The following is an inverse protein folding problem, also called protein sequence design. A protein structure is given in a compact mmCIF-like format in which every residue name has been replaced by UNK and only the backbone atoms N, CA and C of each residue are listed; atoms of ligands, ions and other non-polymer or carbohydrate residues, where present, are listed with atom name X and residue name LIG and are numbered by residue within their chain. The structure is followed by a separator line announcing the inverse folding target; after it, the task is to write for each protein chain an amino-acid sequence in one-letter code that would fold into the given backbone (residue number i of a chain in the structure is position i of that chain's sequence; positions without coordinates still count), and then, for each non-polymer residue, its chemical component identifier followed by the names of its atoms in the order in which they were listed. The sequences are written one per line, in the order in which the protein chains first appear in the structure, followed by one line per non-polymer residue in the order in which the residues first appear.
data_IF_799961378002
#
_entry.id   IF_799961378002
#
_cell.length_a   1.000
_cell.length_b   1.000
_cell.length_c   1.000
_cell.angle_alpha   90.00
_cell.angle_beta   90.00
_cell.angle_gamma   90.00
#
_symmetry.space_group_name_H-M   'P 1'
#
loop_
_entity.id
_entity.type
_entity.pdbx_description
1 polymer ?
#
# COMPACT_ATOMS: atom_id res chain seq x y z
N UNK A 1 -14.74 -11.16 -10.69
CA UNK A 1 -14.56 -10.30 -11.47
C UNK A 1 -13.80 -9.29 -11.17
N UNK A 2 -12.93 -8.66 -11.65
CA UNK A 2 -12.91 -7.23 -11.12
C UNK A 2 -13.85 -5.89 -11.39
N UNK A 3 -14.36 -4.50 -10.20
CA UNK A 3 -15.37 -4.20 -10.44
C UNK A 3 -15.59 -3.70 -11.68
N UNK A 4 -16.24 -2.35 -12.09
CA UNK A 4 -15.89 -1.45 -13.48
C UNK A 4 -15.16 -0.21 -12.78
N UNK A 5 -15.42 0.07 -11.87
CA UNK A 5 -14.60 0.89 -11.06
C UNK A 5 -13.08 0.46 -10.83
N UNK A 6 -12.79 -0.10 -10.58
CA UNK A 6 -11.52 -0.79 -10.69
C UNK A 6 -11.08 -1.13 -11.79
N UNK A 7 -11.35 -1.67 -13.21
CA UNK A 7 -11.09 -1.60 -14.26
C UNK A 7 -10.98 -0.09 -14.68
N UNK A 8 -11.65 0.99 -14.83
CA UNK A 8 -11.59 2.16 -15.23
C UNK A 8 -10.68 3.26 -14.33
N UNK A 9 -10.23 2.72 -13.32
CA UNK A 9 -8.76 3.09 -12.77
C UNK A 9 -7.51 2.82 -13.14
N UNK A 10 -8.09 1.49 -13.23
CA UNK A 10 -6.45 0.69 -14.31
C UNK A 10 -6.62 1.00 -15.47
N UNK A 11 -7.38 1.36 -16.79
CA UNK A 11 -7.23 1.95 -17.70
C UNK A 11 -6.65 3.31 -17.44
N UNK A 12 -7.07 3.94 -16.68
CA UNK A 12 -6.29 5.79 -16.34
C UNK A 12 -4.88 5.37 -15.87
N UNK A 13 -4.40 4.58 -15.05
CA UNK A 13 -2.86 4.63 -14.84
C UNK A 13 -2.54 4.01 -16.33
N UNK A 14 -2.98 2.95 -17.00
CA UNK A 14 -2.27 2.45 -18.21
C UNK A 14 -2.27 3.89 -19.56
N UNK A 15 -3.09 4.34 -19.29
CA UNK A 15 -2.90 5.94 -20.02
C UNK A 15 -1.59 6.73 -19.54
N UNK A 16 -1.63 6.82 -17.96
CA UNK A 16 -1.16 7.61 -17.38
C UNK A 16 0.73 7.07 -17.87
N UNK A 17 0.91 6.29 -18.08
CA UNK A 17 2.34 5.10 -18.69
C UNK A 17 2.79 4.17 -17.86
N UNK A 18 1.56 3.50 -16.73
CA UNK A 18 2.11 2.80 -16.20
C UNK A 18 1.76 1.21 -16.70
N UNK A 19 2.97 0.80 -16.82
CA UNK A 19 3.24 -0.37 -17.78
C UNK A 19 3.41 -1.86 -17.59
N UNK A 20 3.50 -1.52 -15.81
CA UNK A 20 4.06 -3.01 -14.87
C UNK A 20 2.46 -3.88 -14.88
N UNK A 21 2.18 -4.77 -15.81
CA UNK A 21 0.83 -5.26 -15.45
C UNK A 21 0.67 -6.38 -13.95
N UNK A 22 2.32 -6.49 -13.38
CA UNK A 22 1.97 -7.51 -11.90
C UNK A 22 2.15 -5.91 -11.38
N UNK A 23 2.50 -4.45 -11.35
CA UNK A 23 1.94 -3.65 -10.20
C UNK A 23 0.26 -3.20 -10.35
N UNK A 24 -0.06 -3.60 -12.12
CA UNK A 24 -1.61 -3.38 -11.75
C UNK A 24 -2.46 -4.26 -11.38
N UNK A 25 -1.89 -5.33 -11.51
CA UNK A 25 -2.60 -6.68 -10.75
C UNK A 25 -2.62 -6.59 -9.42
N UNK A 26 -1.49 -6.15 -9.01
CA UNK A 26 -1.65 -5.97 -7.40
C UNK A 26 -2.38 -4.88 -6.77
N UNK A 27 -2.33 -3.82 -7.96
CA UNK A 27 -3.31 -2.81 -7.62
C UNK A 27 -4.97 -3.06 -7.14
N UNK A 28 -5.66 -3.99 -8.62
CA UNK A 28 -6.90 -4.60 -8.71
C UNK A 28 -6.92 -5.65 -7.33
N UNK A 29 -5.71 -6.23 -6.91
CA UNK A 29 -6.15 -7.12 -5.71
C UNK A 29 -6.56 -6.73 -4.36
N UNK A 30 -5.88 -5.46 -4.30
CA UNK A 30 -5.52 -5.01 -2.75
C UNK A 30 -7.21 -3.55 -3.03
N UNK A 31 -8.01 -4.29 -2.32
CA UNK A 31 -9.67 -3.68 -1.94
C UNK A 31 -9.01 -1.86 -1.70
N UNK A 32 -8.70 -1.24 -2.00
CA UNK A 32 -8.44 0.10 -1.64
C UNK A 32 -9.61 0.46 -0.53
N UNK A 33 -11.03 0.75 -0.73
CA UNK A 33 -11.90 1.07 0.29
C UNK A 33 -11.45 0.72 1.67
N UNK A 34 -11.09 -1.02 1.94
CA UNK A 34 -10.89 -1.21 3.09
C UNK A 34 -9.81 -0.32 4.02
N UNK A 35 -8.88 0.60 3.10
CA UNK A 35 -7.52 1.35 3.97
C UNK A 35 -8.40 3.12 3.90
N UNK A 36 -9.67 3.59 3.51
CA UNK A 36 -10.13 4.79 4.07
C UNK A 36 -11.13 4.65 5.07
N UNK A 37 -11.97 5.60 5.31
CA UNK A 37 -12.67 5.87 6.15
C UNK A 37 -14.40 5.85 5.28
N UNK A 38 -15.14 5.23 6.05
CA UNK A 38 -16.49 4.64 4.74
C UNK A 38 -16.79 5.98 4.22
N UNK A 39 -16.97 7.01 5.01
CA UNK A 39 -17.12 8.23 4.10
C UNK A 39 -16.57 8.66 2.92
N UNK A 40 -15.77 7.69 2.61
CA UNK A 40 -14.84 7.91 1.43
C UNK A 40 -15.10 6.88 0.43
N UNK A 41 -15.83 5.73 0.61
CA UNK A 41 -16.09 4.48 -0.13
C UNK A 41 -16.54 4.89 -0.98
N UNK A 42 -17.08 5.76 -2.12
CA UNK A 42 -17.39 6.09 -3.35
C UNK A 42 -16.47 6.79 -4.46
N UNK A 43 -15.05 7.40 -3.45
CA UNK A 43 -14.38 7.56 -4.12
C UNK A 43 -12.82 7.10 -3.82
N UNK A 44 -13.35 5.91 -3.50
CA UNK A 44 -12.07 4.80 -3.16
C UNK A 44 -10.94 4.81 -4.34
N UNK A 45 -11.80 4.55 -5.68
CA UNK A 45 -11.32 4.27 -6.81
C UNK A 45 -10.98 5.21 -7.66
N UNK A 46 -11.42 6.67 -7.57
CA UNK A 46 -10.59 7.86 -7.93
C UNK A 46 -9.38 8.12 -7.63
N UNK A 47 -8.75 8.21 -9.01
CA UNK A 47 -7.02 8.55 -9.28
C UNK A 47 -6.81 9.56 -8.28
N UNK A 48 -7.05 9.76 -6.94
CA UNK A 48 -6.99 10.50 -5.46
C UNK A 48 -6.37 10.30 -4.67
N UNK A 49 -6.01 11.32 -3.82
CA UNK A 49 -4.97 11.41 -2.61
C UNK A 49 -6.51 11.16 -1.13
N UNK A 50 -6.61 10.19 -0.25
CA UNK A 50 -7.65 10.39 0.78
C UNK A 50 -7.50 10.89 2.28
N UNK A 51 -7.79 11.37 2.66
CA UNK A 51 -7.59 11.24 4.70
C UNK A 51 -7.62 10.38 4.61
N UNK A 52 -6.91 9.88 5.60
CA UNK A 52 -6.98 8.40 6.75
C UNK A 52 -6.81 8.72 8.16
N UNK A 53 -7.20 9.89 8.61
CA UNK A 53 -7.29 10.78 10.15
C UNK A 53 -5.48 10.69 10.25
N UNK A 54 -5.58 11.54 11.50
CA UNK A 54 -4.12 11.64 11.81
C UNK A 54 -3.52 12.70 11.72
N UNK A 55 -4.19 13.50 10.59
CA UNK A 55 -3.50 14.96 9.73
C UNK A 55 -2.64 13.65 7.99
N UNK A 56 -2.98 12.66 8.30
CA UNK A 56 -2.25 11.58 6.94
C UNK A 56 -3.57 11.59 6.18
N UNK A 57 -2.99 11.22 4.90
CA UNK A 57 -3.58 10.51 3.63
C UNK A 57 -2.82 9.49 3.25
N UNK A 58 -3.92 8.67 2.23
CA UNK A 58 -3.34 7.83 1.24
C UNK A 58 -3.10 8.32 -0.49
N UNK A 59 -1.83 7.74 -0.51
CA UNK A 59 -1.43 8.19 -1.68
C UNK A 59 -2.55 8.41 -3.10
N UNK A 60 -2.35 8.99 -3.66
CA UNK A 60 -3.15 8.60 -5.08
C UNK A 60 -2.74 7.36 -5.93
N UNK A 61 -3.62 7.02 -6.40
CA UNK A 61 -3.05 5.60 -6.61
C UNK A 61 -1.90 5.59 -8.11
N UNK A 62 -1.95 6.40 -8.61
CA UNK A 62 -1.13 6.66 -9.57
C UNK A 62 0.29 6.98 -8.84
N UNK A 63 0.99 7.54 -7.85
CA UNK A 63 1.98 7.21 -7.37
C UNK A 63 2.23 6.41 -6.97
N UNK A 64 0.87 5.72 -6.38
CA UNK A 64 1.63 4.53 -5.47
C UNK A 64 2.30 3.40 -6.92
N UNK A 65 1.20 2.96 -7.68
CA UNK A 65 1.35 2.58 -8.83
C UNK A 65 3.25 3.10 -9.54
N UNK A 66 3.63 4.04 -9.95
CA UNK A 66 4.44 4.81 -10.06
C UNK A 66 5.92 4.41 -9.27
N UNK A 67 5.64 4.63 -7.85
CA UNK A 67 6.83 4.80 -7.41
C UNK A 67 7.19 3.14 -6.99
N UNK A 68 5.92 1.96 -7.24
CA UNK A 68 6.24 0.65 -7.37
C UNK A 68 6.99 0.26 -8.30
N UNK A 69 6.32 0.66 -9.68
CA UNK A 69 7.28 0.41 -10.96
C UNK A 69 8.67 0.81 -10.54
N UNK A 70 8.89 1.78 -10.38
CA UNK A 70 10.88 2.08 -10.01
C UNK A 70 11.45 1.38 -9.04
N UNK A 71 10.71 0.59 -7.95
CA UNK A 71 11.67 -0.48 -7.27
C UNK A 71 12.23 -1.37 -8.02
N UNK A 72 11.95 -1.84 -9.34
CA UNK A 72 12.01 -3.09 -10.15
C UNK A 72 12.00 -4.44 -9.31
N UNK A 73 10.71 -4.47 -8.59
CA UNK A 73 10.70 -5.62 -7.61
C UNK A 73 11.05 -6.82 -8.42
N UNK A 74 11.22 -8.11 -7.19
CA UNK A 74 11.25 -9.27 -7.86
C UNK A 74 10.27 -9.84 -7.06
N UNK A 75 10.31 -11.08 -7.00
CA UNK A 75 9.16 -12.15 -5.91
C UNK A 75 10.47 -12.33 -4.57
N UNK A 76 11.30 -12.14 -4.86
CA UNK A 76 12.83 -12.21 -4.30
C UNK A 76 13.08 -11.16 -3.24
N UNK A 77 12.75 -9.90 -3.72
CA UNK A 77 12.70 -8.62 -3.05
C UNK A 77 12.66 -8.42 -1.64
N UNK A 78 13.18 -8.49 -1.13
CA UNK A 78 12.65 -7.96 0.65
C UNK A 78 13.25 -6.48 0.69
N UNK A 79 11.47 -5.63 1.02
CA UNK A 79 11.54 -4.15 1.03
C UNK A 79 10.94 -3.86 2.47
N UNK A 80 12.08 -2.49 2.98
CA UNK A 80 11.62 -1.44 4.08
C UNK A 80 10.82 -0.51 3.20
N UNK A 81 9.48 -0.41 4.05
CA UNK A 81 8.60 0.79 3.67
C UNK A 81 8.61 1.89 5.09
N UNK A 82 9.09 2.98 4.49
CA UNK A 82 8.99 4.11 5.52
C UNK A 82 7.98 4.72 5.72
N UNK A 83 6.50 4.68 6.57
CA UNK A 83 5.17 5.50 6.57
C UNK A 83 4.63 4.57 6.20
N UNK A 84 3.89 3.69 7.00
CA UNK A 84 2.91 2.42 6.90
C UNK A 84 1.67 3.30 6.57
N UNK A 85 1.32 4.21 7.28
CA UNK A 85 -0.05 4.96 6.93
C UNK A 85 -1.19 4.33 7.07
N UNK A 86 -1.97 4.50 6.25
CA UNK A 86 -3.31 3.02 5.99
C UNK A 86 -2.71 1.73 6.16
N UNK A 87 -1.70 1.23 5.58
CA UNK A 87 -1.23 0.15 5.22
C UNK A 87 -1.49 -0.31 3.58
N UNK A 88 -2.02 0.50 3.04
CA UNK A 88 -2.81 0.15 1.41
C UNK A 88 -1.26 0.32 0.44
N UNK A 89 0.16 0.78 1.08
CA UNK A 89 0.97 0.51 -0.38
C UNK A 89 1.52 -0.47 0.44
N UNK A 90 2.19 -0.88 1.78
CA UNK A 90 2.44 -2.00 2.43
C UNK A 90 1.52 -3.73 2.06
N UNK A 91 0.18 -3.07 1.66
CA UNK A 91 -0.30 -4.77 0.84
C UNK A 91 0.06 -4.71 -0.83
N UNK A 92 0.24 -3.67 -1.21
CA UNK A 92 0.67 -4.00 -2.82
C UNK A 92 2.09 -4.47 -2.53
N UNK A 93 2.83 -3.66 -1.85
CA UNK A 93 4.44 -4.32 -1.77
C UNK A 93 4.51 -6.05 -1.33
N UNK A 94 3.09 -6.23 -0.63
CA UNK A 94 2.71 -7.83 0.04
C UNK A 94 2.78 -8.42 -0.95
N UNK A 95 2.39 -8.16 -1.76
CA UNK A 95 1.50 -9.04 -3.02
C UNK A 95 2.71 -9.55 -4.31
N UNK A 96 3.82 -8.26 -4.05
CA UNK A 96 4.90 -8.31 -5.04
C UNK A 96 6.49 -9.42 -4.90
N UNK A 97 6.44 -9.40 -3.51
CA UNK A 97 7.74 -9.62 -2.51
C UNK A 97 7.74 -10.50 -1.70
N UNK A 98 8.72 -10.94 -1.68
CA UNK A 98 8.94 -12.01 -0.50
C UNK A 98 8.46 -11.57 0.99
N UNK A 99 9.25 -10.12 1.16
CA UNK A 99 8.79 -9.82 2.59
C UNK A 99 8.39 -8.38 2.69
N UNK A 100 7.98 -7.44 3.23
CA UNK A 100 7.91 -6.20 3.54
C UNK A 100 7.86 -5.85 5.23
N UNK A 101 9.20 -5.26 5.18
CA UNK A 101 9.19 -4.12 6.80
C UNK A 101 8.43 -2.91 6.28
N UNK A 102 7.23 -2.61 7.34
CA UNK A 102 6.74 -1.10 7.46
C UNK A 102 7.23 -0.56 9.07
N UNK A 103 7.64 0.75 8.63
CA UNK A 103 7.51 1.36 9.95
C UNK A 103 6.83 2.56 10.16
N UNK A 104 5.90 2.99 10.93
CA UNK A 104 5.04 3.95 11.26
C UNK A 104 5.26 4.68 12.62
N UNK A 105 5.15 6.16 12.57
CA UNK A 105 5.80 7.19 13.73
C UNK A 105 4.23 7.19 14.22
N UNK A 106 2.70 7.21 14.09
CA UNK A 106 1.88 6.80 14.75
C UNK A 106 1.72 6.27 15.01
N UNK A 107 1.58 5.39 16.32
CA UNK A 107 0.93 4.81 17.03
C UNK A 107 -0.80 3.99 16.39
N UNK A 108 -1.50 4.99 16.21
CA UNK A 108 -3.01 4.63 16.30
C UNK A 108 -2.84 4.28 14.52
N UNK A 109 -2.10 4.63 13.36
CA UNK A 109 -2.17 4.41 12.26
C UNK A 109 -1.58 2.92 12.55
N UNK A 110 -0.52 2.71 12.99
CA UNK A 110 1.09 1.43 13.11
C UNK A 110 -0.37 0.21 13.49
N UNK A 111 -1.07 0.83 14.42
CA UNK A 111 -1.68 -0.29 15.30
C UNK A 111 -3.44 -0.58 14.01
N UNK A 112 -3.72 0.18 13.56
CA UNK A 112 -4.82 -0.47 12.47
C UNK A 112 -4.07 -1.03 10.91
N UNK A 113 -3.54 -0.51 10.74
CA UNK A 113 -2.70 -0.99 9.61
C UNK A 113 -2.14 -2.49 9.38
N UNK A 114 -1.74 -2.62 10.96
CA UNK A 114 -1.19 -4.16 10.89
C UNK A 114 -2.89 -5.12 11.69
N UNK A 115 -3.71 -4.60 11.69
CA UNK A 115 -4.87 -5.85 12.15
C UNK A 115 -5.63 -5.35 10.53
N UNK A 116 -5.52 -4.53 9.80
CA UNK A 116 -6.01 -4.64 8.71
C UNK A 116 -5.42 -5.73 7.54
N UNK A 117 -4.08 -5.91 7.84
CA UNK A 117 -3.50 -6.23 6.75
C UNK A 117 -3.60 -7.85 7.21
N UNK A 118 -3.59 -8.53 8.71
CA UNK A 118 -3.91 -9.46 9.30
C UNK A 118 -5.27 -10.00 8.81
N UNK A 119 -6.56 -9.00 8.64
CA UNK A 119 -7.48 -9.37 7.70
C UNK A 119 -7.82 -9.36 7.06
N UNK A 120 -6.70 -9.02 5.88
CA UNK A 120 -5.97 -9.11 4.75
C UNK A 120 -5.34 -10.43 4.19
N UNK A 121 -5.36 -11.66 5.57
CA UNK A 121 -4.27 -12.60 5.35
C UNK A 121 -2.92 -12.68 4.62
N UNK A 122 -2.26 -11.02 4.82
CA UNK A 122 -0.95 -11.02 4.62
C UNK A 122 0.21 -11.44 5.33
N UNK A 123 0.84 -12.61 5.42
CA UNK A 123 1.57 -12.96 6.38
C UNK A 123 3.19 -12.48 6.57
N UNK A 124 3.41 -11.83 4.87
CA UNK A 124 4.81 -11.56 4.51
C UNK A 124 5.39 -9.82 5.01
N UNK A 125 4.48 -9.40 6.10
CA UNK A 125 4.73 -8.05 6.53
C UNK A 125 5.06 -8.13 8.03
N UNK A 126 6.21 -7.42 8.21
CA UNK A 126 6.37 -7.08 9.60
C UNK A 126 5.69 -5.97 9.56
N UNK A 127 5.62 -5.16 11.13
CA UNK A 127 5.03 -3.59 10.83
C UNK A 127 5.65 -3.65 12.19
N UNK A 128 6.43 -1.98 12.44
CA UNK A 128 7.18 -1.34 13.40
C UNK A 128 6.42 -0.20 13.72
N UNK A 129 5.92 -0.04 15.18
CA UNK A 129 6.08 1.76 15.79
C UNK A 129 7.69 1.86 15.95
N UNK A 130 7.53 3.22 15.42
CA UNK A 130 9.11 3.89 15.27
C UNK A 130 9.24 5.39 14.44
N UNK A 131 10.19 5.16 14.50
CA UNK A 131 10.67 6.95 13.77
C UNK A 131 11.88 5.88 12.97
N UNK A 132 11.18 6.19 11.31
CA UNK A 132 11.71 5.66 10.23
C UNK A 132 13.22 6.19 9.97
N UNK A 133 14.03 7.24 10.48
CA UNK A 133 15.12 7.23 10.18
C UNK A 133 16.01 6.88 11.46
N UNK A 134 15.44 5.92 12.39
CA UNK A 134 15.75 5.68 13.55
C UNK A 134 16.97 4.20 12.77
N UNK A 135 18.09 3.97 13.47
CA UNK A 135 18.31 2.61 12.78
C UNK A 135 16.96 1.44 13.57
N UNK A 136 17.03 0.75 12.63
CA UNK A 136 16.42 -0.41 12.25
C UNK A 136 17.31 -1.69 12.78
N UNK A 137 16.50 -2.67 13.52
CA UNK A 137 16.68 -3.97 14.22
C UNK A 137 15.77 -4.99 14.04
N UNK A 138 15.93 -6.29 14.26
CA UNK A 138 15.41 -7.61 13.90
C UNK A 138 15.09 -7.57 12.78
N UNK A 139 13.38 -7.75 12.53
CA UNK A 139 12.48 -8.04 11.29
C UNK A 139 12.70 -6.82 10.04
N UNK A 140 12.85 -5.82 10.67
CA UNK A 140 12.92 -4.42 9.63
C UNK A 140 14.52 -4.01 9.90
N UNK A 141 15.82 -5.48 9.75
CA UNK A 141 16.82 -4.77 9.42
C UNK A 141 17.02 -5.56 7.90
N UNK A 142 16.54 -4.56 7.09
CA UNK A 142 16.56 -4.73 5.47
C UNK A 142 17.68 -4.05 4.88
#
# INVERSE_FOLDING_TARGET
MVSGRVQALLEQLRAQGIRDEQVLNALAAVPREKFIDEAFEHKAWENIALPIGQGQTISQPYMVARMTELLELTPQSRVLEIGTGSGYQTAILAHLVHHVCSVERIKGLQWQARRRLKQLDLHNVSTRHGDGLARLAGACAV
#
